data_IF_879211035598
#
_entry.id   IF_879211035598
#
_cell.length_a   1.000
_cell.length_b   1.000
_cell.length_c   1.000
_cell.angle_alpha   90.00
_cell.angle_beta   90.00
_cell.angle_gamma   90.00
#
_symmetry.space_group_name_H-M   'P 1'
#
loop_
_entity.id
_entity.type
_entity.pdbx_description
1 polymer ?
#
# COMPACT_ATOMS: atom_id res chain seq x y z
N UNK A 1 3.66 2.37 -22.36
CA UNK A 1 3.60 3.60 -21.92
C UNK A 1 4.22 3.55 -20.30
N UNK A 2 4.65 4.85 -19.62
CA UNK A 2 5.47 5.02 -18.86
C UNK A 2 4.57 5.64 -17.87
N UNK A 3 4.05 5.00 -16.77
CA UNK A 3 3.16 5.21 -15.36
C UNK A 3 3.96 6.88 -14.98
N UNK A 4 3.21 7.75 -14.88
CA UNK A 4 3.49 8.94 -13.65
C UNK A 4 2.89 8.95 -12.52
N UNK A 5 4.11 8.89 -11.32
CA UNK A 5 3.07 9.03 -9.96
C UNK A 5 3.58 10.33 -9.48
N UNK A 6 2.58 10.52 -8.75
CA UNK A 6 2.47 11.97 -7.95
C UNK A 6 1.82 11.97 -6.79
N UNK A 7 2.53 12.63 -5.79
CA UNK A 7 2.19 12.51 -3.85
C UNK A 7 0.78 13.71 -4.14
N UNK A 8 -0.06 12.92 -3.60
CA UNK A 8 -1.74 13.08 -3.64
C UNK A 8 -1.66 14.41 -2.57
N UNK A 9 -0.45 14.49 -1.66
CA UNK A 9 -1.01 15.17 -0.82
C UNK A 9 -0.33 16.39 -1.05
N UNK A 10 0.51 17.00 -2.09
CA UNK A 10 0.78 18.02 -2.35
C UNK A 10 -0.13 18.75 -3.28
N UNK A 11 -1.17 18.11 -3.75
CA UNK A 11 -2.17 18.75 -4.50
C UNK A 11 -3.00 19.61 -3.74
N UNK A 12 -2.98 20.51 -4.47
CA UNK A 12 -4.46 22.34 -3.81
C UNK A 12 -5.15 21.56 -4.51
N UNK A 13 -6.46 21.88 -3.81
CA UNK A 13 -8.30 21.76 -3.83
C UNK A 13 -8.45 21.79 -5.68
N UNK A 14 -7.63 22.66 -6.34
CA UNK A 14 -7.94 22.66 -7.82
C UNK A 14 -7.64 21.86 -8.24
N UNK A 15 -6.40 21.28 -8.32
CA UNK A 15 -5.92 20.03 -8.59
C UNK A 15 -6.59 18.31 -8.67
N UNK A 16 -6.54 18.91 -7.27
CA UNK A 16 -7.69 17.22 -7.00
C UNK A 16 -8.98 17.31 -7.57
N UNK A 17 -9.83 18.89 -7.86
CA UNK A 17 -11.12 18.60 -8.44
C UNK A 17 -10.72 18.41 -9.97
N UNK A 18 -9.22 18.63 -10.18
CA UNK A 18 -9.14 18.26 -11.80
C UNK A 18 -8.90 16.65 -12.32
N UNK A 19 -8.24 16.01 -11.02
CA UNK A 19 -8.07 14.88 -11.43
C UNK A 19 -9.42 13.81 -11.74
N UNK A 20 -8.97 12.83 -12.91
CA UNK A 20 -10.04 11.99 -13.50
C UNK A 20 -10.22 10.92 -12.44
N UNK A 21 -11.67 10.60 -12.00
CA UNK A 21 -12.14 9.85 -10.95
C UNK A 21 -11.54 8.33 -11.09
N UNK A 22 -11.05 7.86 -12.31
CA UNK A 22 -11.19 7.26 -12.50
C UNK A 22 -9.48 6.67 -12.87
N UNK A 23 -8.46 7.87 -12.04
CA UNK A 23 -7.10 8.07 -11.68
C UNK A 23 -6.58 6.67 -10.45
N UNK A 24 -6.02 5.88 -10.13
CA UNK A 24 -5.83 5.33 -9.46
C UNK A 24 -4.97 5.78 -8.06
N UNK A 25 -5.50 5.58 -7.03
CA UNK A 25 -4.97 6.83 -5.68
C UNK A 25 -4.11 5.39 -4.61
N UNK A 26 -3.81 5.16 -4.66
CA UNK A 26 -2.47 4.01 -3.97
C UNK A 26 -2.45 4.97 -2.35
N UNK A 27 -2.88 4.10 -1.05
CA UNK A 27 -2.14 4.58 -0.06
C UNK A 27 -1.27 3.44 0.01
N UNK A 28 0.48 3.80 0.34
CA UNK A 28 0.81 2.72 0.60
C UNK A 28 1.53 1.97 2.45
N UNK A 29 1.11 1.23 2.68
CA UNK A 29 1.81 0.49 4.33
C UNK A 29 2.78 -0.03 4.43
N UNK A 30 3.86 1.00 4.58
CA UNK A 30 5.32 1.37 4.60
C UNK A 30 5.52 1.69 3.36
N UNK A 31 6.95 1.49 3.00
CA UNK A 31 7.88 2.12 1.97
C UNK A 31 8.60 1.38 1.55
N UNK A 32 9.38 1.55 0.17
CA UNK A 32 10.23 1.28 -0.32
C UNK A 32 10.35 -0.05 -1.22
N UNK A 33 8.52 0.15 -1.39
CA UNK A 33 7.82 -0.86 -2.59
C UNK A 33 8.29 -0.84 -4.33
N UNK A 34 8.06 -1.78 -5.16
CA UNK A 34 8.38 -1.68 -6.45
C UNK A 34 7.68 -0.96 -7.47
N UNK A 35 7.70 0.03 -7.55
CA UNK A 35 6.84 1.38 -8.12
C UNK A 35 6.45 0.65 -9.97
N UNK A 36 7.43 0.10 -10.39
CA UNK A 36 7.18 -0.90 -11.43
C UNK A 36 6.32 -1.79 -11.39
N UNK A 37 6.22 -2.41 -10.31
CA UNK A 37 5.19 -3.61 -10.07
C UNK A 37 4.06 -3.21 -9.45
N UNK A 38 4.37 -2.00 -8.91
CA UNK A 38 2.57 -1.09 -8.53
C UNK A 38 2.14 -0.73 -9.98
N UNK A 39 2.70 -0.09 -11.04
CA UNK A 39 2.71 0.13 -12.23
C UNK A 39 1.81 -1.13 -13.07
N UNK A 40 1.98 -1.93 -12.92
CA UNK A 40 2.02 -3.48 -13.74
C UNK A 40 0.62 -3.94 -12.80
N UNK A 41 0.62 -4.10 -11.47
CA UNK A 41 -0.62 -4.56 -10.79
C UNK A 41 -1.83 -3.49 -11.10
N UNK A 42 -1.43 -2.15 -11.59
CA UNK A 42 -2.49 -1.20 -11.87
C UNK A 42 -3.28 -0.94 -13.09
N UNK A 43 -2.48 -1.97 -13.77
CA UNK A 43 -2.88 -1.97 -15.52
C UNK A 43 -1.89 -0.99 -16.33
N UNK A 44 -1.14 -0.58 -15.74
CA UNK A 44 -0.08 0.66 -16.89
C UNK A 44 -0.67 1.88 -16.59
N UNK A 45 -1.50 2.74 -15.84
CA UNK A 45 -1.83 3.50 -15.76
C UNK A 45 -1.02 4.71 -16.05
N UNK A 46 -1.50 5.56 -16.82
CA UNK A 46 -0.84 6.92 -17.16
C UNK A 46 -0.25 7.79 -16.31
N UNK A 47 -1.52 7.43 -15.43
CA UNK A 47 -0.68 8.65 -13.70
C UNK A 47 -0.98 7.58 -12.56
N UNK A 48 -0.60 7.94 -11.14
CA UNK A 48 -1.44 6.99 -10.28
C UNK A 48 -0.84 8.22 -9.13
N UNK A 49 -2.13 8.59 -8.30
CA UNK A 49 -1.64 9.13 -7.20
C UNK A 49 -1.08 8.72 -6.33
N UNK A 50 -0.20 8.65 -5.43
CA UNK A 50 0.31 7.96 -4.43
C UNK A 50 0.37 8.94 -2.62
N UNK A 51 -0.78 8.07 -1.88
CA UNK A 51 -1.47 9.11 -0.60
C UNK A 51 0.07 8.87 0.48
N UNK A 52 0.52 9.62 1.30
CA UNK A 52 1.61 9.88 2.20
C UNK A 52 1.41 8.16 2.84
N UNK A 53 2.71 7.37 2.61
CA UNK A 53 2.92 6.00 3.68
C UNK A 53 2.31 6.08 4.88
N UNK A 54 1.38 4.61 5.34
CA UNK A 54 1.45 4.57 6.43
C UNK A 54 3.30 4.27 7.48
N UNK A 55 2.97 4.65 8.70
CA UNK A 55 4.85 3.78 8.60
C UNK A 55 5.38 2.82 9.61
N UNK A 56 3.96 2.52 10.06
CA UNK A 56 3.66 1.76 11.17
C UNK A 56 1.97 0.99 11.58
N UNK A 57 2.10 0.47 12.13
CA UNK A 57 0.49 -0.58 12.48
C UNK A 57 0.63 -1.87 12.70
N UNK A 58 1.81 -2.50 11.80
CA UNK A 58 1.46 -4.05 11.56
C UNK A 58 2.49 -4.83 12.53
N UNK A 59 2.81 -5.92 12.24
CA UNK A 59 4.02 -6.43 12.67
C UNK A 59 5.27 -7.03 11.70
N UNK A 60 5.88 -6.69 12.27
CA UNK A 60 7.36 -6.25 11.56
C UNK A 60 7.55 -4.45 11.03
N UNK A 61 6.68 -3.83 11.34
CA UNK A 61 6.48 -2.24 10.78
C UNK A 61 7.14 -1.22 12.11
N UNK A 62 8.08 -2.12 13.58
CA UNK A 62 8.91 -1.63 14.16
C UNK A 62 7.76 -1.09 15.41
N UNK A 63 6.36 -0.52 14.86
CA UNK A 63 5.52 -0.87 16.23
C UNK A 63 4.23 -1.13 15.79
N UNK A 64 3.82 -2.05 16.39
CA UNK A 64 2.72 -3.21 15.68
C UNK A 64 1.42 -2.83 16.85
N UNK A 65 0.13 -2.25 16.33
CA UNK A 65 -0.96 -1.96 16.92
C UNK A 65 -1.65 -3.29 17.08
N UNK A 66 -2.67 -3.19 17.89
CA UNK A 66 -4.06 -4.13 17.46
C UNK A 66 -4.42 -4.23 15.99
N UNK A 67 -4.47 -5.36 15.35
CA UNK A 67 -4.91 -5.73 14.24
C UNK A 67 -6.02 -5.16 13.98
N UNK A 68 -7.25 -4.78 14.76
CA UNK A 68 -8.38 -4.28 14.07
C UNK A 68 -8.87 -2.78 14.29
N UNK A 69 -8.06 -2.26 14.98
CA UNK A 69 -8.42 -0.69 14.69
C UNK A 69 -7.22 -0.61 13.90
N UNK A 70 -6.36 -0.94 13.10
CA UNK A 70 -5.48 -0.64 11.85
C UNK A 70 -6.28 -1.04 10.91
N UNK A 71 -6.53 -1.96 10.43
CA UNK A 71 -7.63 -2.43 9.68
C UNK A 71 -8.41 -1.56 9.11
N UNK A 72 -9.38 -1.25 10.38
CA UNK A 72 -10.71 0.20 10.42
C UNK A 72 -10.21 1.13 9.89
N UNK A 73 -8.80 1.51 10.06
CA UNK A 73 -8.00 2.92 10.15
C UNK A 73 -8.04 3.33 8.44
N UNK A 74 -7.40 1.68 7.73
CA UNK A 74 -7.22 1.79 6.04
C UNK A 74 -8.12 1.94 5.40
N UNK A 75 -9.48 1.03 6.16
CA UNK A 75 -10.84 0.74 5.10
C UNK A 75 -11.43 2.02 5.50
N UNK A 76 -11.41 2.98 6.23
CA UNK A 76 -11.53 4.07 6.78
C UNK A 76 -11.50 5.06 5.61
N UNK A 77 -9.99 5.14 5.26
CA UNK A 77 -9.14 6.56 4.74
C UNK A 77 -9.36 5.64 3.22
N UNK A 78 -9.32 4.35 2.57
CA UNK A 78 -9.72 4.09 1.56
C UNK A 78 -11.54 4.39 0.78
N UNK A 79 -12.25 4.25 2.26
CA UNK A 79 -13.93 4.55 1.91
C UNK A 79 -14.14 5.82 1.42
N UNK A 80 -13.53 6.71 2.35
CA UNK A 80 -13.35 7.95 2.40
C UNK A 80 -12.79 8.70 0.83
N UNK A 81 -12.00 8.19 0.12
CA UNK A 81 -11.61 8.99 -0.96
C UNK A 81 -12.65 7.79 -2.09
N UNK A 82 -13.16 6.70 -1.54
CA UNK A 82 -14.35 6.25 -2.63
C UNK A 82 -15.41 7.08 -2.68
N UNK A 83 -15.78 7.83 -1.50
CA UNK A 83 -16.84 8.59 -0.98
C UNK A 83 -16.89 10.13 -1.97
N UNK A 84 -15.49 10.61 -2.13
CA UNK A 84 -14.87 11.54 -3.04
C UNK A 84 -15.26 11.49 -4.37
N UNK A 85 -15.48 10.13 -4.77
CA UNK A 85 -15.91 9.81 -5.95
C UNK A 85 -14.69 8.68 -6.46
N UNK A 86 -13.41 8.60 -6.56
CA UNK A 86 -12.81 7.91 -6.64
C UNK A 86 -12.83 6.23 -6.84
N UNK A 87 -13.20 5.85 -8.39
CA UNK A 87 -13.14 4.41 -8.55
C UNK A 87 -12.00 3.57 -8.29
N UNK A 88 -10.94 3.89 -8.50
CA UNK A 88 -10.29 2.87 -8.23
C UNK A 88 -8.68 3.56 -6.91
N UNK A 89 -9.87 3.11 -5.64
CA UNK A 89 -8.96 3.69 -4.62
C UNK A 89 -8.07 1.86 -3.86
N UNK A 90 -6.97 1.76 -3.76
CA UNK A 90 -6.30 0.81 -3.23
C UNK A 90 -5.30 0.96 -1.91
N UNK A 91 -4.91 0.23 -1.37
CA UNK A 91 -3.63 -0.04 -0.17
C UNK A 91 -2.34 -1.26 -1.12
N UNK A 92 -1.56 -0.60 -1.04
CA UNK A 92 -0.35 -1.65 -1.29
C UNK A 92 0.07 -1.85 0.09
N UNK A 93 -0.01 -3.47 -0.13
CA UNK A 93 0.32 -3.70 1.53
C UNK A 93 1.55 -5.20 1.27
N UNK A 94 2.14 -5.22 2.25
CA UNK A 94 3.29 -6.28 2.40
C UNK A 94 2.64 -7.88 2.87
N UNK A 95 3.14 -8.82 2.03
CA UNK A 95 2.82 -10.11 2.09
C UNK A 95 1.78 -11.06 2.95
N UNK A 96 2.22 -10.57 4.36
CA UNK A 96 2.19 -11.16 4.97
C UNK A 96 0.84 -10.65 6.05
N UNK A 97 0.12 -9.24 5.55
CA UNK A 97 -0.90 -8.61 6.42
C UNK A 97 -2.13 -9.06 5.84
N UNK A 98 -3.18 -9.22 6.73
CA UNK A 98 -4.30 -9.01 5.61
C UNK A 98 -5.47 -8.32 6.45
N UNK A 99 -5.62 -6.94 5.57
CA UNK A 99 -6.41 -6.06 5.73
C UNK A 99 -8.21 -6.14 5.52
N UNK A 100 -8.38 -7.36 4.93
CA UNK A 100 -9.82 -7.57 4.13
C UNK A 100 -10.41 -6.67 3.34
N UNK A 101 -9.51 -6.29 2.75
CA UNK A 101 -9.54 -5.30 1.61
C UNK A 101 -10.03 -5.74 0.29
N UNK A 102 -9.95 -7.01 0.09
CA UNK A 102 -9.94 -7.99 -1.26
C UNK A 102 -9.70 -7.06 -2.47
N UNK A 103 -10.24 -6.86 -3.21
CA UNK A 103 -9.85 -6.52 -4.43
C UNK A 103 -9.06 -5.19 -4.38
N UNK A 104 -9.57 -4.45 -3.02
CA UNK A 104 -8.48 -3.07 -2.87
C UNK A 104 -7.38 -3.05 -2.22
N UNK A 105 -6.67 -4.55 -2.20
CA UNK A 105 -5.19 -4.77 -1.75
C UNK A 105 -4.90 -5.34 -3.05
N UNK A 106 -3.72 -4.30 -2.84
CA UNK A 106 -2.15 -4.89 -4.30
C UNK A 106 -1.01 -5.34 -3.12
N UNK A 107 -0.63 -6.65 -3.42
CA UNK A 107 0.02 -7.00 -2.16
C UNK A 107 1.62 -7.24 -3.01
N UNK A 108 2.74 -6.74 -2.58
CA UNK A 108 4.40 -6.90 -2.65
C UNK A 108 4.76 -7.26 -1.56
N UNK A 109 6.19 -8.17 -2.16
CA UNK A 109 7.44 -8.60 -1.26
C UNK A 109 8.09 -7.35 -0.61
N UNK A 110 7.73 -7.12 0.93
CA UNK A 110 8.36 -5.81 1.70
C UNK A 110 9.24 -6.97 2.87
N UNK A 111 10.34 -6.06 2.92
CA UNK A 111 11.35 -6.51 3.70
C UNK A 111 10.91 -6.22 5.37
N UNK A 112 9.82 -5.74 5.67
CA UNK A 112 9.00 -6.26 6.80
C UNK A 112 8.84 -7.25 7.15
N UNK A 113 8.25 -7.95 6.40
CA UNK A 113 7.99 -9.31 6.39
C UNK A 113 8.91 -10.56 6.20
N UNK A 114 10.20 -10.33 5.53
CA UNK A 114 11.08 -10.99 5.52
C UNK A 114 11.82 -11.33 7.11
N UNK A 115 11.23 -13.01 7.04
CA UNK A 115 11.81 -13.43 8.25
C UNK A 115 13.13 -14.14 7.85
N UNK A 116 14.50 -13.51 8.76
CA UNK A 116 15.52 -14.08 8.36
C UNK A 116 15.38 -15.27 8.68
N UNK A 117 15.48 -16.52 7.14
CA UNK A 117 15.57 -18.23 7.99
C UNK A 117 17.07 -17.69 9.05
N UNK A 118 16.81 -18.16 10.02
CA UNK A 118 18.00 -18.50 11.37
C UNK A 118 18.36 -19.64 10.39
N UNK A 119 19.94 -19.58 9.94
CA UNK A 119 19.74 -21.12 9.79
C UNK A 119 19.95 -22.04 10.90
N UNK A 120 19.09 -23.29 10.71
CA UNK A 120 19.32 -24.21 11.57
C UNK A 120 20.52 -24.43 11.72
N UNK A 121 21.47 -24.04 12.91
CA UNK A 121 22.50 -25.01 13.91
C UNK A 121 22.54 -26.00 12.90
N UNK A 122 23.32 -26.98 11.78
CA UNK A 122 23.76 -27.68 11.75
C UNK A 122 23.93 -28.77 12.61
N UNK A 123 23.14 -29.39 12.58
CA UNK A 123 23.45 -30.58 13.58
C UNK A 123 24.75 -31.25 13.62
N UNK A 124 25.48 -30.87 14.73
CA UNK A 124 26.68 -31.21 15.04
C UNK A 124 26.65 -32.87 15.33
N UNK A 125 26.67 -33.94 14.36
CA UNK A 125 27.02 -35.04 14.94
C UNK A 125 27.95 -35.64 16.00
N UNK A 126 28.15 -35.41 16.71
CA UNK A 126 29.04 -36.67 17.40
C UNK A 126 28.80 -37.22 18.78
#
# INVERSE_FOLDING_TARGET
MMTTFFPFDELTWPQVAALRRDTPLVIPVGEGYDMAKLAEALGNAPAVGVLPPIPYGWRGSGLAVHETPFVRLVSGLLDSLADDGFSRVCALQPQDIDLGLGARAIIQPHSSQRRDASPLPADVDR
#
